data_IF_273321676608
#
_entry.id   IF_273321676608
#
_cell.length_a   1.000
_cell.length_b   1.000
_cell.length_c   1.000
_cell.angle_alpha   90.00
_cell.angle_beta   90.00
_cell.angle_gamma   90.00
#
_symmetry.space_group_name_H-M   'P 1'
#
loop_
_entity.id
_entity.type
_entity.pdbx_description
1 polymer ?
#
# COMPACT_ATOMS: atom_id res chain seq x y z
N UNK A 1 -24.58 34.91 64.44
CA UNK A 1 -24.38 33.76 64.47
C UNK A 1 -25.70 33.45 62.81
N UNK A 2 -25.47 34.67 62.22
CA UNK A 2 -24.92 34.02 61.02
C UNK A 2 -24.93 32.56 59.93
N UNK A 3 -25.90 32.85 59.08
CA UNK A 3 -26.27 31.94 58.36
C UNK A 3 -25.56 32.23 57.45
N UNK A 4 -24.58 31.37 57.28
CA UNK A 4 -23.05 30.62 56.34
C UNK A 4 -23.74 29.65 55.49
N UNK A 5 -24.77 29.47 54.96
CA UNK A 5 -26.04 28.27 53.99
C UNK A 5 -26.00 28.86 52.29
N UNK A 6 -25.35 30.38 52.15
CA UNK A 6 -26.04 31.04 51.00
C UNK A 6 -24.83 30.85 49.76
N UNK A 7 -23.45 30.57 50.53
CA UNK A 7 -22.26 30.91 49.29
C UNK A 7 -22.31 29.39 48.57
N UNK A 8 -22.33 28.28 49.78
CA UNK A 8 -22.22 26.83 49.53
C UNK A 8 -22.84 26.12 48.19
N UNK A 9 -24.13 27.08 48.38
CA UNK A 9 -24.99 26.41 47.36
C UNK A 9 -25.08 26.95 46.00
N UNK A 10 -24.18 28.00 45.88
CA UNK A 10 -24.31 28.45 43.97
C UNK A 10 -22.60 28.09 43.61
N UNK A 11 -21.60 28.09 44.83
CA UNK A 11 -20.13 27.36 44.04
C UNK A 11 -20.89 25.74 43.79
N UNK A 12 -21.44 24.75 44.57
CA UNK A 12 -22.15 23.66 44.68
C UNK A 12 -22.72 23.45 43.04
N UNK A 13 -23.49 24.04 42.88
CA UNK A 13 -24.44 24.50 41.61
C UNK A 13 -23.33 24.61 40.47
N UNK A 14 -22.23 25.72 40.79
CA UNK A 14 -21.23 25.85 39.71
C UNK A 14 -20.86 24.39 39.06
N UNK A 15 -19.92 23.94 40.30
CA UNK A 15 -19.08 22.90 40.07
C UNK A 15 -20.20 21.44 39.67
N UNK A 16 -21.23 21.22 39.87
CA UNK A 16 -22.31 20.35 39.28
C UNK A 16 -21.93 20.79 38.07
N UNK A 17 -22.75 21.83 37.34
CA UNK A 17 -22.42 22.19 35.69
C UNK A 17 -21.29 21.58 35.33
N UNK A 18 -20.22 22.38 35.95
CA UNK A 18 -19.11 22.34 35.09
C UNK A 18 -18.51 20.68 35.09
N UNK A 19 -18.80 19.56 36.31
CA UNK A 19 -19.15 18.26 36.08
C UNK A 19 -19.85 17.70 35.11
N UNK A 20 -21.14 17.69 34.97
CA UNK A 20 -22.08 17.47 33.67
C UNK A 20 -21.22 17.84 32.42
N UNK A 21 -21.05 19.26 31.83
CA UNK A 21 -20.27 19.88 31.14
C UNK A 21 -19.54 18.64 30.88
N UNK A 22 -18.27 18.98 31.20
CA UNK A 22 -17.08 18.16 31.37
C UNK A 22 -17.23 16.37 30.94
N UNK A 23 -18.19 15.89 31.30
CA UNK A 23 -18.57 13.80 31.30
C UNK A 23 -19.24 14.19 29.72
N UNK A 24 -19.96 15.72 29.36
CA UNK A 24 -20.77 15.44 27.87
C UNK A 24 -19.66 15.81 27.13
N UNK A 25 -18.59 16.47 27.51
CA UNK A 25 -17.33 17.21 26.72
C UNK A 25 -16.47 15.41 26.13
N UNK A 26 -16.48 14.62 27.24
CA UNK A 26 -15.93 13.12 27.25
C UNK A 26 -16.44 12.35 26.46
N UNK A 27 -18.18 12.29 26.65
CA UNK A 27 -18.96 11.32 26.03
C UNK A 27 -18.64 11.61 24.32
N UNK A 28 -18.67 13.01 24.09
CA UNK A 28 -18.38 13.55 22.71
C UNK A 28 -17.61 13.31 22.44
N UNK A 29 -16.39 13.63 22.60
CA UNK A 29 -15.38 12.98 22.55
C UNK A 29 -14.70 11.77 22.54
N UNK A 30 -15.76 10.95 23.24
CA UNK A 30 -15.37 9.39 23.43
C UNK A 30 -16.15 8.62 22.10
N UNK A 31 -16.93 9.10 21.75
CA UNK A 31 -17.67 9.06 20.35
C UNK A 31 -17.20 9.94 19.11
N UNK A 32 -15.89 10.04 18.93
CA UNK A 32 -15.01 10.44 17.91
C UNK A 32 -13.71 9.59 18.21
N UNK A 33 -14.42 8.18 18.59
CA UNK A 33 -13.08 7.33 18.43
C UNK A 33 -13.74 7.08 17.16
N UNK A 34 -13.09 7.06 15.34
CA UNK A 34 -13.11 6.30 14.70
C UNK A 34 -12.26 5.05 14.74
N UNK A 35 -13.18 4.15 15.53
CA UNK A 35 -13.05 2.70 15.38
C UNK A 35 -12.18 2.96 13.91
N UNK A 36 -10.99 2.35 13.96
CA UNK A 36 -9.99 1.96 13.20
C UNK A 36 -10.27 0.38 12.76
N UNK A 37 -11.94 0.18 12.48
CA UNK A 37 -11.84 -0.73 11.63
C UNK A 37 -12.33 -0.34 10.10
N UNK A 38 -10.59 0.20 10.03
CA UNK A 38 -10.56 -0.64 8.01
C UNK A 38 -9.94 -1.50 8.79
N UNK A 39 -11.10 -3.18 8.63
CA UNK A 39 -10.92 -4.03 7.99
C UNK A 39 -10.01 -3.80 6.55
N UNK A 40 -8.93 -3.00 6.55
CA UNK A 40 -8.56 -3.93 5.42
C UNK A 40 -7.91 -5.36 5.72
N UNK A 41 -9.40 -6.45 5.15
CA UNK A 41 -9.47 -7.73 5.11
C UNK A 41 -7.95 -7.65 4.24
N UNK A 42 -6.94 -7.98 4.40
CA UNK A 42 -5.61 -8.99 3.72
C UNK A 42 -6.72 -10.49 3.82
N UNK A 43 -7.05 -10.70 2.13
CA UNK A 43 -7.62 -11.86 2.63
C UNK A 43 -6.74 -12.89 2.86
N UNK A 44 -7.17 -14.18 3.52
CA UNK A 44 -5.90 -14.79 3.89
C UNK A 44 -5.90 -15.64 2.71
N UNK A 45 -5.67 -14.90 1.91
CA UNK A 45 -4.98 -15.75 0.36
C UNK A 45 -4.00 -15.14 0.01
N UNK A 46 -2.90 -14.39 1.08
CA UNK A 46 -1.17 -14.27 0.58
C UNK A 46 -0.42 -15.33 1.67
N UNK A 47 -1.08 -16.63 1.39
CA UNK A 47 -0.22 -18.09 1.56
C UNK A 47 -0.74 -18.47 0.01
N UNK A 48 -0.08 -18.09 -0.71
CA UNK A 48 1.36 -18.46 -1.50
C UNK A 48 2.36 -17.60 -1.88
N UNK A 49 3.21 -17.55 -0.86
CA UNK A 49 4.78 -17.13 -1.17
C UNK A 49 5.23 -18.14 -1.68
N UNK A 50 5.67 -18.12 -3.13
CA UNK A 50 5.56 -19.00 -3.59
C UNK A 50 6.65 -19.91 -3.13
N UNK A 51 6.60 -20.93 -2.39
CA UNK A 51 7.38 -21.64 -2.17
C UNK A 51 8.91 -22.21 -3.07
N UNK A 52 9.44 -21.24 -3.45
CA UNK A 52 11.01 -21.07 -4.18
C UNK A 52 11.90 -21.19 -2.92
N UNK A 53 12.00 -22.47 -3.07
CA UNK A 53 13.36 -23.49 -2.19
C UNK A 53 13.87 -22.26 -1.14
N UNK A 54 13.97 -22.14 -0.28
CA UNK A 54 15.03 -21.37 0.75
C UNK A 54 16.17 -21.92 0.08
N UNK A 55 16.93 -21.51 -1.13
CA UNK A 55 18.26 -21.53 -1.82
C UNK A 55 18.28 -20.38 -1.13
N UNK A 56 19.44 -20.65 -0.13
CA UNK A 56 20.48 -19.15 0.43
C UNK A 56 21.40 -18.72 -0.65
N UNK A 57 20.75 -17.49 -0.82
CA UNK A 57 21.19 -16.74 -1.97
C UNK A 57 22.26 -15.41 -0.89
N UNK A 58 23.21 -15.02 -1.92
CA UNK A 58 24.42 -14.02 -1.48
C UNK A 58 24.00 -12.77 -1.53
N UNK A 59 23.87 -12.09 -0.46
CA UNK A 59 23.15 -10.59 -0.63
C UNK A 59 23.81 -9.47 -1.29
N UNK A 60 22.77 -9.11 -2.25
CA UNK A 60 22.96 -8.41 -3.20
C UNK A 60 22.78 -8.90 -4.63
N UNK A 61 22.48 -9.99 -4.71
CA UNK A 61 22.57 -11.52 -5.62
C UNK A 61 21.06 -11.17 -6.44
N UNK A 62 20.95 -10.91 -7.55
CA UNK A 62 20.04 -10.44 -8.65
C UNK A 62 20.02 -11.89 -9.72
N UNK A 63 18.61 -11.97 -9.70
CA UNK A 63 17.80 -12.62 -10.90
C UNK A 63 16.36 -12.27 -11.44
N UNK A 64 16.60 -12.73 -12.81
CA UNK A 64 15.05 -13.14 -13.60
C UNK A 64 14.11 -13.24 -12.85
N UNK A 65 13.02 -13.27 -12.54
CA UNK A 65 11.74 -14.33 -12.09
C UNK A 65 10.13 -13.40 -13.22
N UNK A 66 9.72 -14.55 -12.51
CA UNK A 66 8.19 -14.05 -13.33
C UNK A 66 6.78 -14.08 -11.99
N UNK A 67 6.46 -12.82 -12.37
CA UNK A 67 5.36 -12.35 -11.36
C UNK A 67 3.77 -12.64 -12.37
N UNK A 68 2.91 -13.24 -11.88
CA UNK A 68 1.62 -12.80 -12.52
C UNK A 68 1.42 -13.74 -13.79
N UNK A 69 0.90 -13.16 -14.40
CA UNK A 69 0.37 -13.69 -15.65
C UNK A 69 1.70 -14.23 -16.84
N UNK A 70 3.06 -13.91 -16.46
CA UNK A 70 4.03 -14.35 -16.89
C UNK A 70 4.59 -12.87 -17.38
N UNK A 71 5.16 -11.67 -16.48
CA UNK A 71 5.56 -10.60 -16.44
C UNK A 71 6.96 -11.12 -15.98
N UNK A 72 7.89 -10.91 -17.04
CA UNK A 72 9.18 -10.65 -16.30
C UNK A 72 10.20 -9.21 -15.42
N UNK A 73 10.15 -10.08 -14.50
CA UNK A 73 10.91 -9.10 -13.25
C UNK A 73 12.24 -9.72 -12.87
N UNK A 74 12.35 -9.00 -12.12
CA UNK A 74 13.85 -9.23 -11.25
C UNK A 74 13.51 -9.43 -9.58
N UNK A 75 14.06 -10.12 -8.80
CA UNK A 75 14.30 -10.15 -7.65
C UNK A 75 15.58 -10.05 -6.90
N UNK A 76 15.76 -9.62 -5.70
CA UNK A 76 17.09 -9.04 -4.94
C UNK A 76 17.05 -9.89 -3.92
N UNK A 77 18.47 -10.45 -3.63
CA UNK A 77 18.54 -10.92 -2.30
C UNK A 77 18.79 -10.22 -1.33
N UNK A 78 18.35 -10.16 -0.53
CA UNK A 78 18.81 -9.15 1.04
C UNK A 78 18.64 -10.10 2.17
N UNK A 79 20.02 -10.36 2.92
CA UNK A 79 20.06 -10.90 4.24
C UNK A 79 20.05 -12.48 4.07
N UNK A 80 20.01 -13.45 2.97
CA UNK A 80 19.82 -14.52 2.42
C UNK A 80 18.53 -14.90 2.05
N UNK A 81 17.54 -14.25 1.93
CA UNK A 81 16.36 -14.22 1.07
C UNK A 81 16.33 -13.62 0.10
N UNK A 82 15.13 -14.28 -1.05
CA UNK A 82 15.22 -13.65 -2.25
C UNK A 82 13.78 -12.63 -1.68
N UNK A 83 13.71 -11.45 -2.78
CA UNK A 83 13.16 -10.21 -2.20
C UNK A 83 11.39 -10.95 -3.27
N UNK A 84 10.57 -10.43 -3.26
CA UNK A 84 9.04 -10.58 -4.35
C UNK A 84 10.08 -10.13 -5.51
N UNK A 85 9.14 -10.51 -6.43
CA UNK A 85 9.20 -10.08 -7.85
C UNK A 85 9.20 -8.99 -8.22
N UNK A 86 10.25 -7.90 -8.77
CA UNK A 86 9.97 -6.72 -8.70
C UNK A 86 9.66 -6.36 -10.59
N UNK A 87 8.68 -6.40 -11.12
CA UNK A 87 7.88 -6.05 -12.33
C UNK A 87 7.89 -4.49 -12.52
N UNK A 88 8.86 -3.94 -13.63
CA UNK A 88 8.99 -2.16 -14.15
C UNK A 88 8.22 -2.19 -15.30
N UNK A 89 7.37 -1.35 -15.02
CA UNK A 89 6.50 -1.13 -16.47
C UNK A 89 7.43 0.56 -17.18
N UNK A 90 8.09 0.11 -18.32
CA UNK A 90 8.29 0.96 -19.24
C UNK A 90 7.79 1.81 -20.12
N UNK A 91 6.48 1.25 -20.13
CA UNK A 91 5.34 1.50 -21.18
C UNK A 91 3.58 1.63 -20.82
N UNK A 92 2.72 2.04 -21.37
CA UNK A 92 1.93 2.02 -20.87
C UNK A 92 1.37 0.60 -22.04
N UNK A 93 0.47 -0.53 -21.58
CA UNK A 93 -0.03 -1.48 -22.18
C UNK A 93 -0.77 -1.01 -23.27
N UNK A 94 -0.69 -1.17 -25.01
CA UNK A 94 -1.35 -0.97 -26.05
C UNK A 94 -0.28 0.07 -26.63
N UNK A 95 -0.23 1.29 -25.93
CA UNK A 95 1.06 1.71 -26.70
C UNK A 95 2.08 1.54 -28.17
N UNK A 96 2.09 2.19 -28.82
CA UNK A 96 3.03 1.83 -29.85
C UNK A 96 3.87 3.02 -30.24
N UNK A 97 5.25 1.92 -30.40
CA UNK A 97 6.27 3.32 -30.75
C UNK A 97 7.02 2.71 -31.85
N UNK A 98 7.66 3.66 -32.62
CA UNK A 98 8.64 3.25 -33.53
C UNK A 98 10.08 2.42 -33.49
N UNK A 99 10.37 1.54 -33.99
CA UNK A 99 11.75 0.69 -33.63
C UNK A 99 12.28 0.39 -35.16
N UNK A 100 13.63 0.40 -34.70
CA UNK A 100 14.48 0.18 -35.67
C UNK A 100 14.43 -1.41 -36.11
N UNK A 101 14.05 -1.94 -37.26
CA UNK A 101 14.89 -3.91 -37.56
C UNK A 101 16.19 -4.14 -37.63
N UNK A 102 17.23 -2.95 -38.01
CA UNK A 102 18.49 -2.94 -38.63
C UNK A 102 18.14 -2.71 -40.05
N UNK A 103 19.43 -2.01 -40.69
CA UNK A 103 19.16 -1.67 -41.91
C UNK A 103 18.46 -0.37 -42.15
N UNK A 104 17.51 0.31 -43.10
CA UNK A 104 17.13 0.86 -43.59
C UNK A 104 15.35 0.40 -43.14
N UNK A 105 15.18 -0.39 -42.59
CA UNK A 105 13.64 -0.73 -42.33
C UNK A 105 13.40 -0.21 -40.53
N UNK A 106 12.33 0.35 -40.63
CA UNK A 106 11.66 0.55 -39.37
C UNK A 106 10.71 -0.04 -39.17
N UNK A 107 10.02 -0.55 -38.07
CA UNK A 107 8.71 -0.67 -37.61
C UNK A 107 8.11 -0.39 -36.19
N UNK A 108 7.02 -1.03 -35.72
CA UNK A 108 6.35 -0.62 -34.68
C UNK A 108 6.86 -2.02 -33.47
N UNK A 109 6.42 -1.31 -32.06
CA UNK A 109 6.59 -2.14 -31.41
C UNK A 109 5.44 -1.84 -30.33
N UNK A 110 4.58 -3.22 -30.04
CA UNK A 110 3.53 -2.50 -28.58
C UNK A 110 3.67 -2.80 -27.40
N UNK A 111 3.55 -1.96 -26.41
CA UNK A 111 3.45 -2.20 -25.31
C UNK A 111 2.59 -3.44 -25.02
N UNK A 112 2.91 -4.84 -23.78
CA UNK A 112 2.43 -5.69 -23.78
C UNK A 112 1.65 -5.18 -22.24
N UNK A 113 1.03 -6.34 -21.86
CA UNK A 113 0.25 -5.63 -20.45
C UNK A 113 1.25 -5.90 -19.46
N UNK A 114 2.49 -5.70 -19.51
CA UNK A 114 3.50 -6.23 -17.91
C UNK A 114 4.26 -4.56 -18.17
N UNK A 115 3.69 -3.69 -19.35
CA UNK A 115 4.45 -2.58 -19.47
C UNK A 115 5.40 -3.29 -20.62
N UNK A 116 5.95 -3.90 -21.16
CA UNK A 116 7.17 -4.00 -21.06
C UNK A 116 7.16 -3.60 -23.03
N UNK A 117 8.22 -3.58 -23.50
CA UNK A 117 7.97 -2.93 -24.97
C UNK A 117 8.23 -5.04 -25.49
N UNK A 118 7.52 -5.28 -26.39
CA UNK A 118 7.36 -6.08 -27.45
C UNK A 118 8.53 -6.30 -28.53
N UNK A 119 8.82 -7.18 -28.93
CA UNK A 119 9.66 -7.50 -30.58
C UNK A 119 9.13 -6.70 -31.51
N UNK A 120 10.35 -5.70 -32.24
CA UNK A 120 10.12 -4.89 -33.14
C UNK A 120 9.58 -5.36 -34.49
N UNK A 121 8.28 -5.09 -35.00
CA UNK A 121 7.67 -5.52 -35.95
C UNK A 121 7.44 -4.55 -36.45
N UNK A 122 7.22 -5.60 -38.60
CA UNK A 122 6.86 -4.41 -39.40
C UNK A 122 5.43 -4.10 -39.28
N UNK A 123 4.98 -3.10 -38.95
CA UNK A 123 3.67 -2.33 -38.46
C UNK A 123 2.67 -2.96 -39.46
N UNK A 124 1.90 -3.72 -39.20
CA UNK A 124 0.57 -4.41 -40.40
C UNK A 124 0.09 -2.55 -40.93
#
# INVERSE_FOLDING_TARGET
MEDGTGTVSRTAAVVLLFAVCAIGILLSLGMFWPELEEEHGIPPTLIRLGEGEANECGSGAREPCTEGEGCAGERVCMHGSWSGCFVYDECTPGEERFCAMGGCSSGVQTCNDCGQWGECGAGG
#
